data_IF_399153428397
#
_entry.id   IF_399153428397
#
_cell.length_a   1.000
_cell.length_b   1.000
_cell.length_c   1.000
_cell.angle_alpha   90.00
_cell.angle_beta   90.00
_cell.angle_gamma   90.00
#
_symmetry.space_group_name_H-M   'P 1'
#
loop_
_entity.id
_entity.type
_entity.pdbx_description
1 polymer ?
#
# COMPACT_ATOMS: atom_id res chain seq x y z
N UNK A 1 40.63 26.78 -9.55
CA UNK A 1 39.85 25.29 -10.12
C UNK A 1 40.71 25.01 -11.84
N UNK A 2 42.26 25.47 -11.79
CA UNK A 2 42.99 25.63 -13.04
C UNK A 2 43.97 25.00 -13.41
N UNK A 3 43.81 23.47 -13.27
CA UNK A 3 44.70 22.38 -13.90
C UNK A 3 44.63 21.28 -12.92
N UNK A 4 43.22 20.63 -13.67
CA UNK A 4 43.49 18.97 -13.32
C UNK A 4 44.42 18.60 -14.38
N UNK A 5 44.88 17.99 -14.77
CA UNK A 5 45.69 17.27 -15.43
C UNK A 5 45.44 16.07 -16.28
N UNK A 6 44.74 15.64 -15.25
CA UNK A 6 44.33 14.09 -16.24
C UNK A 6 42.41 13.91 -15.51
N UNK A 7 42.30 13.00 -16.30
CA UNK A 7 40.40 13.13 -16.40
C UNK A 7 39.58 12.35 -15.58
N UNK A 8 41.16 11.80 -14.47
CA UNK A 8 40.59 11.20 -13.36
C UNK A 8 40.78 11.39 -12.26
N UNK A 9 40.46 11.14 -11.01
CA UNK A 9 40.31 11.78 -9.91
C UNK A 9 40.74 10.67 -8.46
N UNK A 10 42.00 10.21 -8.28
CA UNK A 10 42.36 9.55 -7.06
C UNK A 10 41.92 10.00 -5.64
N UNK A 11 41.02 9.11 -5.20
CA UNK A 11 40.22 9.59 -3.87
C UNK A 11 40.60 8.95 -2.47
N UNK A 12 41.03 9.28 -1.89
CA UNK A 12 41.48 8.17 -0.30
C UNK A 12 40.03 9.05 0.74
N UNK A 13 39.65 8.15 1.06
CA UNK A 13 38.13 8.22 2.16
C UNK A 13 38.94 8.41 3.87
N UNK A 14 38.57 9.71 4.32
CA UNK A 14 38.99 9.02 5.73
C UNK A 14 38.15 8.06 6.30
N UNK A 15 39.21 7.46 7.34
CA UNK A 15 38.00 6.27 7.91
C UNK A 15 37.09 6.25 8.33
N UNK A 16 36.68 7.59 8.85
CA UNK A 16 35.26 8.00 9.95
C UNK A 16 34.03 8.19 8.84
N UNK A 17 34.91 8.27 7.40
CA UNK A 17 33.35 8.42 6.68
C UNK A 17 32.66 6.62 6.09
N UNK A 18 32.09 5.96 6.93
CA UNK A 18 32.18 4.73 6.68
C UNK A 18 30.64 4.75 5.85
N UNK A 19 30.37 5.56 4.97
CA UNK A 19 28.59 6.20 4.39
C UNK A 19 29.72 6.00 3.16
N UNK A 20 30.70 6.47 2.95
CA UNK A 20 31.35 6.28 1.91
C UNK A 20 31.84 4.85 0.63
N UNK A 21 30.87 3.74 0.14
CA UNK A 21 31.21 2.22 -0.16
C UNK A 21 32.84 2.82 -0.89
N UNK A 22 33.68 1.15 -0.31
CA UNK A 22 35.19 0.83 -1.11
C UNK A 22 34.14 0.30 -2.56
N UNK A 23 32.73 0.02 -2.89
CA UNK A 23 32.35 -0.56 -4.07
C UNK A 23 32.33 0.49 -4.99
N UNK A 24 33.20 0.17 -6.35
CA UNK A 24 32.96 1.53 -7.29
C UNK A 24 32.13 1.65 -8.01
N UNK A 25 30.67 1.37 -8.02
CA UNK A 25 29.50 1.96 -8.41
C UNK A 25 28.74 2.72 -6.87
N UNK A 26 28.51 2.36 -6.12
CA UNK A 26 28.26 3.01 -5.02
C UNK A 26 29.02 3.85 -4.56
N UNK A 27 30.32 3.68 -4.34
CA UNK A 27 30.88 4.34 -3.43
C UNK A 27 31.65 5.99 -4.48
N UNK A 28 31.70 5.95 -6.28
CA UNK A 28 31.38 6.57 -6.77
C UNK A 28 30.19 7.58 -6.45
N UNK A 29 29.07 6.99 -6.28
CA UNK A 29 27.79 7.79 -6.26
C UNK A 29 27.96 8.65 -5.05
N UNK A 30 28.20 7.83 -3.91
CA UNK A 30 28.34 8.35 -2.67
C UNK A 30 29.33 9.95 -2.34
N UNK A 31 29.94 9.82 -3.68
CA UNK A 31 31.66 10.78 -3.20
C UNK A 31 30.48 11.97 -4.81
N UNK A 32 29.77 11.45 -5.74
CA UNK A 32 29.14 12.73 -6.57
C UNK A 32 28.03 13.23 -5.20
N UNK A 33 27.55 12.73 -4.50
CA UNK A 33 26.96 13.40 -3.67
C UNK A 33 26.95 14.09 -2.86
N UNK A 34 28.62 13.69 -1.99
CA UNK A 34 29.38 14.49 -1.37
C UNK A 34 29.93 15.91 -2.16
N UNK A 35 29.97 15.78 -3.08
CA UNK A 35 30.42 16.90 -3.75
C UNK A 35 28.73 17.94 -4.22
N UNK A 36 28.29 17.49 -4.32
CA UNK A 36 26.78 17.86 -4.87
C UNK A 36 26.43 18.79 -3.61
N UNK A 37 26.47 17.89 -2.31
CA UNK A 37 25.95 18.52 -0.97
C UNK A 37 27.06 19.55 -0.86
N UNK A 38 28.24 19.77 -0.86
CA UNK A 38 29.23 20.86 -0.82
C UNK A 38 29.21 21.83 -1.68
N UNK A 39 29.15 21.12 -3.07
CA UNK A 39 28.57 22.54 -4.02
C UNK A 39 27.41 23.70 -3.64
N UNK A 40 26.43 22.75 -3.09
CA UNK A 40 24.93 23.38 -2.84
C UNK A 40 23.93 22.84 -4.08
N UNK A 41 23.38 21.93 -3.39
CA UNK A 41 21.78 21.84 -4.47
C UNK A 41 21.04 22.53 -5.58
N UNK A 42 21.06 23.71 -4.35
CA UNK A 42 20.39 24.80 -5.55
C UNK A 42 21.18 25.38 -6.82
N UNK A 43 22.28 25.16 -6.52
CA UNK A 43 23.10 25.36 -7.43
C UNK A 43 23.22 24.45 -8.78
N UNK A 44 22.98 23.35 -8.60
CA UNK A 44 22.22 22.49 -9.73
C UNK A 44 21.33 22.85 -10.62
N UNK A 45 21.49 23.00 -12.27
CA UNK A 45 20.52 23.57 -12.75
C UNK A 45 19.43 22.68 -12.89
N UNK A 46 18.17 22.88 -12.75
CA UNK A 46 17.04 21.89 -13.35
C UNK A 46 17.11 22.46 -14.45
N UNK A 47 16.93 20.66 -15.57
CA UNK A 47 16.68 20.82 -16.44
C UNK A 47 15.67 19.56 -16.86
N UNK A 48 14.82 19.43 -18.21
CA UNK A 48 13.87 18.72 -18.34
C UNK A 48 14.69 17.54 -19.22
N UNK A 49 13.82 16.16 -18.81
CA UNK A 49 14.18 15.36 -19.69
C UNK A 49 14.10 15.36 -21.27
N UNK A 50 15.14 14.97 -21.79
CA UNK A 50 15.29 15.56 -23.72
C UNK A 50 14.38 14.38 -24.35
N UNK A 51 14.17 13.06 -23.65
CA UNK A 51 13.87 11.76 -24.19
C UNK A 51 12.46 12.03 -24.75
N UNK A 52 11.67 11.23 -25.55
CA UNK A 52 10.73 11.07 -25.67
C UNK A 52 10.02 9.89 -24.66
N UNK A 53 8.65 10.39 -23.75
CA UNK A 53 8.10 9.44 -23.14
C UNK A 53 7.65 8.15 -23.43
N UNK A 54 7.65 6.83 -23.09
CA UNK A 54 7.63 5.72 -23.07
C UNK A 54 5.71 5.91 -23.49
N UNK A 55 5.20 5.25 -24.52
CA UNK A 55 3.35 5.46 -24.92
C UNK A 55 2.81 4.97 -23.46
N UNK A 56 2.19 6.12 -23.36
CA UNK A 56 0.97 5.77 -21.48
C UNK A 56 0.01 4.22 -21.98
N UNK A 57 0.54 3.36 -21.44
CA UNK A 57 -0.33 2.09 -21.23
C UNK A 57 -1.75 2.40 -20.20
N UNK A 58 -2.76 2.19 -20.60
CA UNK A 58 -4.24 2.46 -19.63
C UNK A 58 -4.33 0.94 -18.62
N UNK A 59 -4.50 1.44 -17.74
CA UNK A 59 -4.83 0.18 -16.54
C UNK A 59 -6.19 0.07 -16.38
N UNK A 60 -6.37 -0.68 -17.54
CA UNK A 60 -8.07 -1.50 -17.16
C UNK A 60 -9.05 -1.39 -16.09
N UNK A 61 -8.69 -2.45 -15.53
CA UNK A 61 -8.72 -2.98 -13.99
C UNK A 61 -8.86 -1.56 -13.13
N UNK A 62 -7.88 -0.63 -13.21
CA UNK A 62 -8.00 0.79 -12.31
C UNK A 62 -9.13 1.58 -12.91
N UNK A 63 -9.44 1.74 -14.39
CA UNK A 63 -10.01 2.59 -14.73
C UNK A 63 -11.33 1.89 -14.79
N UNK A 64 -11.57 0.49 -14.76
CA UNK A 64 -13.65 0.09 -13.97
C UNK A 64 -13.76 -0.08 -12.50
N UNK A 65 -12.40 -0.10 -12.25
CA UNK A 65 -12.75 0.42 -10.59
C UNK A 65 -13.06 2.15 -9.78
N UNK A 66 -12.56 2.75 -10.85
CA UNK A 66 -12.79 4.18 -10.64
C UNK A 66 -14.22 4.30 -11.26
N UNK A 67 -14.31 4.14 -12.42
CA UNK A 67 -15.71 3.90 -13.10
C UNK A 67 -16.94 3.34 -12.44
N UNK A 68 -16.53 2.27 -11.48
CA UNK A 68 -17.60 1.78 -10.48
C UNK A 68 -17.73 2.59 -9.12
N UNK A 69 -16.77 3.35 -8.63
CA UNK A 69 -16.88 3.75 -7.86
C UNK A 69 -17.70 5.66 -7.88
N UNK A 70 -17.22 5.85 -9.10
CA UNK A 70 -18.07 7.29 -9.75
C UNK A 70 -19.56 6.44 -9.87
N UNK A 71 -20.09 5.73 -10.47
CA UNK A 71 -21.45 5.49 -10.33
C UNK A 71 -21.95 5.00 -9.24
N UNK A 72 -21.52 4.47 -7.99
CA UNK A 72 -22.19 4.19 -6.81
C UNK A 72 -22.01 5.64 -5.79
N UNK A 73 -21.41 6.50 -6.32
CA UNK A 73 -21.28 8.01 -5.23
C UNK A 73 -22.18 8.84 -6.08
N UNK A 74 -22.60 8.59 -7.34
CA UNK A 74 -23.64 9.43 -8.02
C UNK A 74 -24.72 8.92 -8.03
N UNK A 75 -25.24 7.26 -7.55
CA UNK A 75 -26.41 7.04 -6.99
C UNK A 75 -26.64 7.23 -5.82
N UNK A 76 -25.70 7.94 -4.91
CA UNK A 76 -26.11 8.23 -3.26
C UNK A 76 -25.90 7.83 -2.19
N UNK A 77 -24.33 6.95 -2.66
CA UNK A 77 -23.80 5.99 -1.73
C UNK A 77 -22.48 6.67 -1.67
N UNK A 78 -22.27 6.55 0.08
CA UNK A 78 -20.48 7.30 0.51
C UNK A 78 -19.84 5.98 0.67
N UNK A 79 -18.49 6.46 -0.24
CA UNK A 79 -17.41 5.26 -0.01
C UNK A 79 -16.90 5.60 1.44
N UNK A 80 -16.75 4.41 2.03
CA UNK A 80 -15.99 4.27 3.21
C UNK A 80 -14.46 2.86 3.19
N UNK A 81 -13.42 3.89 3.92
CA UNK A 81 -12.52 2.88 3.85
C UNK A 81 -11.91 2.81 5.42
N UNK A 82 -12.21 1.31 5.15
CA UNK A 82 -12.25 0.26 6.51
C UNK A 82 -10.53 -0.25 7.05
N UNK A 83 -10.06 -0.48 8.29
CA UNK A 83 -8.75 -1.09 8.10
C UNK A 83 -8.76 -2.46 7.65
N UNK A 84 -8.16 -3.10 6.97
CA UNK A 84 -7.34 -4.05 6.43
C UNK A 84 -7.21 -5.27 7.36
N UNK A 85 -7.15 -4.97 9.02
CA UNK A 85 -6.59 -5.95 10.02
C UNK A 85 -7.78 -5.91 10.69
N UNK A 86 -8.17 -6.90 11.42
CA UNK A 86 -9.07 -7.88 12.06
C UNK A 86 -8.70 -8.56 13.03
N UNK A 87 -9.29 -9.52 13.85
CA UNK A 87 -9.52 -10.83 14.68
C UNK A 87 -10.46 -11.69 13.87
N UNK A 88 -10.07 -13.42 13.77
CA UNK A 88 -10.76 -14.03 13.31
C UNK A 88 -12.06 -14.30 14.49
N UNK A 89 -12.16 -13.77 15.55
CA UNK A 89 -13.56 -13.73 16.10
C UNK A 89 -14.09 -12.42 15.52
N UNK A 90 -13.41 -11.40 15.08
CA UNK A 90 -14.81 -10.60 14.45
C UNK A 90 -15.04 -11.12 13.27
N UNK A 91 -14.23 -11.28 12.44
CA UNK A 91 -14.58 -12.11 11.15
C UNK A 91 -16.15 -13.02 11.51
N UNK A 92 -16.29 -14.07 12.36
CA UNK A 92 -16.49 -15.08 12.63
C UNK A 92 -17.75 -14.31 12.87
N UNK A 93 -18.08 -13.38 12.95
CA UNK A 93 -19.41 -12.75 13.18
C UNK A 93 -20.33 -12.52 11.57
N UNK A 94 -19.38 -12.83 10.52
CA UNK A 94 -20.39 -12.46 9.12
C UNK A 94 -19.63 -13.80 8.45
N UNK A 95 -19.02 -14.36 8.91
CA UNK A 95 -18.56 -15.71 8.31
C UNK A 95 -18.21 -17.13 8.84
N UNK A 96 -19.44 -16.78 10.13
CA UNK A 96 -19.23 -18.21 10.52
C UNK A 96 -18.13 -18.65 11.51
N UNK A 97 -18.22 -19.30 12.53
CA UNK A 97 -17.25 -19.91 13.48
C UNK A 97 -16.86 -20.98 12.71
N UNK A 98 -17.05 -21.92 12.51
CA UNK A 98 -16.90 -22.86 11.42
C UNK A 98 -15.73 -22.34 10.35
N UNK A 99 -16.02 -21.61 9.34
CA UNK A 99 -15.34 -21.24 8.77
C UNK A 99 -13.84 -20.64 9.10
N UNK A 100 -14.32 -19.75 10.05
CA UNK A 100 -12.56 -19.48 11.09
C UNK A 100 -11.86 -20.00 11.26
N UNK A 101 -12.53 -21.22 12.32
CA UNK A 101 -11.55 -22.12 12.65
C UNK A 101 -10.78 -22.90 12.05
N UNK A 102 -11.24 -22.90 10.38
CA UNK A 102 -10.56 -24.15 9.10
C UNK A 102 -9.73 -23.09 8.47
N UNK A 103 -10.39 -21.56 8.46
CA UNK A 103 -9.36 -20.86 7.89
C UNK A 103 -7.75 -20.62 8.32
N UNK A 104 -7.40 -20.52 7.31
CA UNK A 104 -5.78 -19.88 7.70
C UNK A 104 -5.66 -18.36 7.57
N UNK A 105 -5.28 -17.49 8.10
CA UNK A 105 -4.94 -15.94 8.06
C UNK A 105 -3.74 -15.62 7.61
N UNK A 106 -3.62 -14.34 7.24
CA UNK A 106 -2.17 -13.55 7.06
C UNK A 106 -2.33 -12.95 8.60
N UNK A 107 -1.31 -13.74 9.14
CA UNK A 107 -0.80 -13.27 10.74
C UNK A 107 -0.12 -12.07 10.39
N UNK A 108 -0.24 -10.71 11.10
CA UNK A 108 1.15 -9.91 11.56
C UNK A 108 1.93 -10.56 13.09
N UNK A 109 3.00 -10.36 12.16
CA UNK A 109 4.52 -10.58 13.54
C UNK A 109 4.05 -9.59 14.76
N UNK A 110 3.99 -8.45 14.41
CA UNK A 110 4.45 -7.58 15.50
C UNK A 110 3.22 -6.78 15.39
N UNK A 111 1.65 -6.87 15.78
CA UNK A 111 0.95 -6.04 15.26
C UNK A 111 0.64 -5.23 16.61
N UNK A 112 0.83 -3.72 15.90
CA UNK A 112 0.49 -2.61 17.02
C UNK A 112 -0.59 -2.89 18.77
N UNK A 113 -1.67 -3.29 18.11
CA UNK A 113 -2.82 -3.91 18.69
C UNK A 113 -3.16 -5.07 18.56
N UNK A 114 -4.17 -6.11 19.44
CA UNK A 114 -4.62 -7.42 19.82
C UNK A 114 -5.45 -7.59 18.60
N UNK A 115 -6.48 -6.27 18.53
CA UNK A 115 -7.67 -6.46 17.52
C UNK A 115 -7.03 -6.11 16.21
N UNK A 116 -5.90 -6.18 15.87
CA UNK A 116 -5.62 -6.02 14.19
C UNK A 116 -4.05 -6.86 13.83
N UNK A 117 -4.63 -8.28 14.20
CA UNK A 117 -3.58 -9.39 14.35
C UNK A 117 -3.65 -10.20 13.24
N UNK A 118 -4.50 -10.05 11.86
CA UNK A 118 -4.91 -11.01 11.13
C UNK A 118 -5.38 -9.74 9.74
N UNK A 119 -4.95 -10.12 8.80
CA UNK A 119 -5.60 -9.88 7.47
C UNK A 119 -6.89 -10.55 7.12
N UNK A 120 -7.81 -9.09 7.14
CA UNK A 120 -9.31 -9.77 6.69
C UNK A 120 -9.14 -10.47 5.51
N UNK A 121 -10.07 -11.39 5.31
CA UNK A 121 -10.91 -12.16 4.45
C UNK A 121 -12.22 -11.55 3.90
N UNK A 122 -12.89 -10.55 4.84
CA UNK A 122 -13.95 -9.84 4.37
C UNK A 122 -13.73 -8.30 4.51
N UNK A 123 -14.15 -8.38 3.60
CA UNK A 123 -14.70 -6.05 3.29
C UNK A 123 -15.95 -6.39 4.00
N UNK A 124 -16.97 -6.98 3.78
CA UNK A 124 -18.30 -6.43 4.30
C UNK A 124 -18.48 -6.83 5.99
N UNK A 125 -17.60 -7.55 6.81
CA UNK A 125 -17.27 -7.38 7.70
C UNK A 125 -16.79 -6.12 8.45
N UNK A 126 -15.90 -5.39 8.12
CA UNK A 126 -15.86 -4.25 8.34
C UNK A 126 -16.40 -3.29 8.15
N UNK A 127 -16.72 -3.40 6.92
CA UNK A 127 -18.24 -2.42 6.48
C UNK A 127 -19.58 -2.69 7.47
N UNK A 128 -19.69 -3.77 8.23
CA UNK A 128 -20.65 -3.48 8.79
C UNK A 128 -19.99 -3.32 10.56
N UNK A 129 -19.63 -2.99 10.79
CA UNK A 129 -18.77 -2.56 11.93
C UNK A 129 -18.93 -1.60 11.63
N UNK A 130 -18.34 -0.53 10.77
CA UNK A 130 -18.89 0.84 10.30
C UNK A 130 -20.55 0.97 10.48
N UNK A 131 -21.61 0.64 10.26
CA UNK A 131 -22.68 0.49 9.74
C UNK A 131 -23.29 0.44 11.39
N UNK A 132 -22.72 -0.50 11.97
CA UNK A 132 -23.22 -0.68 13.53
C UNK A 132 -22.88 0.65 14.29
N UNK A 133 -21.27 0.90 14.47
CA UNK A 133 -21.03 2.08 15.19
C UNK A 133 -22.04 3.39 14.52
N UNK A 134 -22.33 3.67 13.88
CA UNK A 134 -23.22 4.65 13.19
C UNK A 134 -24.88 4.39 13.11
N UNK A 135 -25.56 3.38 13.50
CA UNK A 135 -26.13 3.02 13.15
C UNK A 135 -27.65 3.78 13.95
N UNK A 136 -26.95 4.06 15.10
CA UNK A 136 -27.02 4.87 16.61
C UNK A 136 -27.46 6.61 16.63
N UNK A 137 -26.65 7.01 15.28
CA UNK A 137 -26.51 8.07 15.30
C UNK A 137 -27.40 8.57 13.95
N UNK A 138 -27.61 7.49 12.68
CA UNK A 138 -27.96 7.90 11.50
C UNK A 138 -29.15 7.02 11.64
N UNK A 139 -30.46 7.48 11.08
CA UNK A 139 -31.36 6.40 10.72
C UNK A 139 -31.43 5.93 9.18
N UNK A 140 -30.42 6.46 8.60
CA UNK A 140 -30.07 5.43 7.12
C UNK A 140 -28.84 5.39 7.11
N UNK A 141 -28.05 4.34 6.28
CA UNK A 141 -26.62 4.71 6.23
C UNK A 141 -26.82 4.14 5.09
N UNK A 142 -26.35 4.34 3.79
CA UNK A 142 -25.84 3.78 2.36
C UNK A 142 -24.37 3.77 2.22
N UNK A 143 -23.55 2.68 2.39
CA UNK A 143 -22.04 2.47 2.50
C UNK A 143 -22.02 2.12 1.30
N UNK A 144 -20.42 1.57 0.63
CA UNK A 144 -20.04 0.91 0.01
C UNK A 144 -18.81 1.25 0.32
N UNK A 145 -17.43 0.21 -0.01
CA UNK A 145 -15.89 -0.37 -0.27
C UNK A 145 -15.96 -1.14 -1.40
N UNK A 146 -14.48 -0.52 -2.15
CA UNK A 146 -14.16 -1.44 -2.78
C UNK A 146 -12.57 -1.45 -2.42
N UNK A 147 -12.74 -2.81 -1.56
CA UNK A 147 -11.54 -3.09 -0.39
C UNK A 147 -10.59 -4.69 -1.61
N UNK A 148 -9.75 -4.87 -0.62
CA UNK A 148 -9.01 -5.84 -0.50
C UNK A 148 -9.64 -6.90 0.33
N UNK A 149 -9.55 -7.88 0.37
CA UNK A 149 -9.21 -9.40 0.99
C UNK A 149 -7.97 -10.22 0.77
N UNK A 150 -7.39 -10.67 1.51
CA UNK A 150 -6.35 -11.68 1.46
C UNK A 150 -6.12 -12.85 2.01
N UNK A 151 -6.03 -13.21 0.90
CA UNK A 151 -6.39 -14.69 1.02
C UNK A 151 -5.01 -15.92 0.91
N UNK A 152 -4.64 -16.66 2.09
CA UNK A 152 -3.35 -17.60 1.80
C UNK A 152 -3.08 -18.31 0.83
N UNK A 153 -2.22 -18.33 -0.23
CA UNK A 153 -1.54 -18.73 -1.24
C UNK A 153 -1.61 -20.46 -1.21
N UNK A 154 -2.33 -21.38 -1.34
CA UNK A 154 -2.02 -22.88 -1.20
C UNK A 154 -1.26 -23.17 -2.22
N UNK A 155 -0.39 -24.34 -1.79
CA UNK A 155 0.52 -25.03 -2.82
C UNK A 155 1.65 -24.47 -4.01
N UNK A 156 1.62 -22.99 -3.63
CA UNK A 156 3.03 -22.52 -3.77
C UNK A 156 4.70 -23.00 -3.34
N UNK A 157 5.72 -22.91 -4.35
CA UNK A 157 7.03 -22.92 -3.34
C UNK A 157 7.92 -21.68 -3.38
N UNK A 158 9.03 -22.07 -3.12
CA UNK A 158 9.43 -20.23 -3.30
C UNK A 158 9.52 -19.14 -2.41
N UNK A 159 9.59 -17.99 -3.23
CA UNK A 159 9.44 -16.60 -3.10
C UNK A 159 8.19 -16.31 -2.71
N UNK A 160 7.21 -16.67 -3.97
CA UNK A 160 5.89 -16.71 -4.70
C UNK A 160 4.95 -17.36 -3.47
N UNK A 161 5.25 -18.07 -2.93
CA UNK A 161 4.69 -18.99 -1.28
C UNK A 161 4.37 -18.04 -0.57
N UNK A 162 5.03 -16.65 -0.32
CA UNK A 162 5.03 -15.87 1.07
C UNK A 162 4.14 -14.98 0.88
N UNK A 163 3.77 -14.44 -0.63
CA UNK A 163 2.99 -13.37 -0.66
C UNK A 163 1.03 -14.09 -0.52
N UNK A 164 0.11 -13.31 0.16
CA UNK A 164 -1.01 -13.58 -0.32
C UNK A 164 -1.44 -13.46 -1.41
N UNK A 165 -3.02 -13.72 -1.64
CA UNK A 165 -3.79 -13.33 -3.13
C UNK A 165 -4.66 -12.21 -2.39
N UNK A 166 -4.30 -11.58 -3.07
CA UNK A 166 -5.13 -9.94 -2.87
C UNK A 166 -6.03 -9.63 -3.89
N UNK A 167 -6.89 -10.23 -3.52
CA UNK A 167 -8.59 -10.08 -4.25
C UNK A 167 -9.26 -8.77 -3.89
N UNK A 168 -9.34 -8.03 -5.06
CA UNK A 168 -10.50 -6.71 -5.22
C UNK A 168 -12.37 -7.48 -4.79
N UNK A 169 -12.69 -6.61 -3.83
CA UNK A 169 -14.10 -7.06 -3.25
C UNK A 169 -14.98 -5.29 -3.32
N UNK A 170 -16.35 -5.24 -4.47
CA UNK A 170 -16.92 -4.12 -3.18
C UNK A 170 -18.21 -4.61 -2.74
N UNK A 171 -18.37 -3.76 -2.14
CA UNK A 171 -19.39 -4.43 -0.90
C UNK A 171 -20.58 -3.22 -1.12
N UNK A 172 -21.63 -3.78 -0.67
CA UNK A 172 -22.54 -2.20 -0.48
C UNK A 172 -23.54 -2.34 0.71
N UNK A 173 -23.70 -1.53 1.55
CA UNK A 173 -24.21 -1.81 2.83
C UNK A 173 -25.12 -0.68 2.76
N UNK A 174 -26.73 -1.15 3.08
CA UNK A 174 -27.86 -0.21 2.65
C UNK A 174 -28.53 -0.66 4.46
N UNK A 175 -28.58 0.49 5.36
CA UNK A 175 -30.13 0.42 6.29
C UNK A 175 -31.09 0.86 5.74
N UNK A 176 -32.36 0.77 6.41
CA UNK A 176 -33.95 1.53 6.26
C UNK A 176 -34.08 2.31 7.01
N UNK A 177 -35.10 3.11 7.40
CA UNK A 177 -35.32 3.93 8.11
C UNK A 177 -36.00 2.99 9.47
N UNK A 178 -35.25 3.13 10.95
CA UNK A 178 -35.89 3.17 12.11
C UNK A 178 -36.90 3.63 12.58
N UNK A 179 -38.06 2.39 12.20
CA UNK A 179 -39.67 2.16 12.93
C UNK A 179 -39.17 2.50 14.57
#
# INVERSE_FOLDING_TARGET
>A
ISNLQSPTLHVTVPDHRLDISAEPVTGRADLVEEIARVYGYDRVPVTELTDELPPQRNNLPFEREERTRDLLTESGLQEIITYRLTTPEVEARVLGKEYVEKATYVTLANPSTPERSVMRHSVLNSVLEIVAENSKHHARLEFFEVGHVYLPTSGLTGEAAILPEEKRRLVIAMTGPRS
#
